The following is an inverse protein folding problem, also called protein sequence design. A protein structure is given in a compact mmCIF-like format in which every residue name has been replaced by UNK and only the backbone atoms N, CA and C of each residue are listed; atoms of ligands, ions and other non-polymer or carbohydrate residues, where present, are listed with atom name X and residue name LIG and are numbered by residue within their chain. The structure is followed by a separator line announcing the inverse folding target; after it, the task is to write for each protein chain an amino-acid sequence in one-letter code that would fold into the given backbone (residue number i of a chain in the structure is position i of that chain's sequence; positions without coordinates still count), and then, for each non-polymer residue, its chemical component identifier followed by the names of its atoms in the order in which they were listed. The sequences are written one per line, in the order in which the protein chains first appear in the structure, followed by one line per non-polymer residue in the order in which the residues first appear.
data_IF_181888951791
#
_entry.id   IF_181888951791
#
_cell.length_a   1.000
_cell.length_b   1.000
_cell.length_c   1.000
_cell.angle_alpha   90.00
_cell.angle_beta   90.00
_cell.angle_gamma   90.00
#
_symmetry.space_group_name_H-M   'P 1'
#
loop_
_entity.id
_entity.type
_entity.pdbx_description
1 polymer ?
#
# COMPACT_ATOMS: atom_id res chain seq x y z
N UNK A 1 3.67 1.24 15.21
CA UNK A 1 3.64 0.15 13.82
C UNK A 1 2.75 0.30 13.15
N UNK A 2 2.86 0.14 11.79
CA UNK A 2 1.79 0.85 10.62
C UNK A 2 0.80 -0.54 10.85
N UNK A 3 -0.93 0.34 10.22
CA UNK A 3 -1.82 -0.52 10.24
C UNK A 3 -1.47 -2.01 9.40
N UNK A 4 -1.83 -2.86 9.80
CA UNK A 4 -1.77 -4.11 8.98
C UNK A 4 -2.93 -5.41 8.96
N UNK A 5 -3.78 -5.39 8.32
CA UNK A 5 -4.81 -6.60 8.21
C UNK A 5 -3.73 -8.07 7.31
N UNK A 6 -4.37 -8.96 7.74
CA UNK A 6 -3.51 -9.92 7.09
C UNK A 6 -2.86 -9.76 5.71
N UNK A 7 -3.19 -9.03 4.96
CA UNK A 7 -2.56 -9.13 3.79
C UNK A 7 -2.81 -7.94 2.73
N UNK A 8 -3.05 -6.43 4.04
CA UNK A 8 -2.67 -5.25 3.61
C UNK A 8 -1.77 -3.98 4.39
N UNK A 9 -1.43 -3.76 3.95
CA UNK A 9 -0.29 -2.09 3.86
C UNK A 9 -0.97 -1.11 3.77
N UNK A 10 -1.16 -0.38 4.98
CA UNK A 10 -1.60 0.97 4.68
C UNK A 10 -0.36 2.04 4.41
N UNK A 11 -0.23 2.56 3.62
CA UNK A 11 1.35 3.46 3.52
C UNK A 11 0.26 4.79 4.05
N UNK A 12 1.05 5.29 4.34
CA UNK A 12 0.61 7.20 5.65
C UNK A 12 2.11 7.63 5.55
N UNK A 13 2.03 8.05 6.50
CA UNK A 13 2.71 9.52 7.23
C UNK A 13 4.79 8.76 7.23
N UNK A 14 4.81 7.46 7.53
CA UNK A 14 6.06 6.93 7.45
C UNK A 14 7.10 6.93 6.19
N UNK A 15 8.33 6.73 6.72
CA UNK A 15 9.10 6.38 5.53
C UNK A 15 9.08 5.12 4.79
N UNK A 16 9.43 5.01 3.64
CA UNK A 16 9.59 4.19 2.93
C UNK A 16 9.45 2.23 3.20
N UNK A 17 10.38 2.42 3.73
CA UNK A 17 11.34 1.33 4.39
C UNK A 17 10.37 0.67 5.48
N UNK A 18 9.54 1.72 6.03
CA UNK A 18 8.77 0.70 7.46
C UNK A 18 7.23 0.06 6.52
N UNK A 19 7.02 0.91 5.51
CA UNK A 19 6.14 -0.31 4.22
C UNK A 19 6.59 -1.49 3.88
N UNK A 20 7.97 -1.10 3.08
CA UNK A 20 8.60 -1.96 2.51
C UNK A 20 8.90 -3.49 3.53
N UNK A 21 9.42 -2.61 5.10
CA UNK A 21 9.44 -4.07 5.82
C UNK A 21 8.04 -4.89 5.97
N UNK A 22 7.05 -3.87 6.24
CA UNK A 22 5.82 -4.51 6.77
C UNK A 22 5.04 -5.47 5.48
N UNK A 23 5.42 -5.67 4.04
CA UNK A 23 5.01 -6.50 3.14
C UNK A 23 5.86 -7.82 3.58
N UNK A 24 6.81 -7.12 3.18
CA UNK A 24 8.02 -8.32 3.57
C UNK A 24 7.90 -9.44 4.74
N UNK A 25 7.35 -8.79 5.64
CA UNK A 25 6.91 -9.56 6.82
C UNK A 25 5.71 -10.23 6.60
N UNK A 26 4.48 -10.18 5.66
CA UNK A 26 3.33 -10.46 5.57
C UNK A 26 3.73 -11.57 4.43
N UNK A 27 4.79 -11.07 3.52
CA UNK A 27 5.05 -12.18 2.43
C UNK A 27 5.58 -13.45 3.29
N UNK A 28 6.65 -13.32 4.28
CA UNK A 28 7.45 -14.13 5.17
C UNK A 28 6.51 -14.86 5.88
N UNK A 29 4.86 -14.49 6.06
CA UNK A 29 4.03 -15.41 7.21
C UNK A 29 2.75 -16.03 6.30
N UNK A 30 3.66 -15.91 4.63
CA UNK A 30 2.85 -16.75 3.75
C UNK A 30 1.99 -16.19 3.20
N UNK A 31 1.76 -14.92 3.16
CA UNK A 31 0.41 -13.78 2.23
C UNK A 31 1.44 -14.58 0.60
N UNK A 32 0.28 -14.79 0.24
CA UNK A 32 0.65 -15.16 -1.75
C UNK A 32 -0.02 -13.82 -2.35
N UNK A 33 -0.80 -12.86 -1.67
CA UNK A 33 -1.31 -11.76 -2.33
C UNK A 33 -1.23 -10.66 -1.51
N UNK A 34 -0.86 -9.58 -1.53
CA UNK A 34 -0.75 -8.27 -0.68
C UNK A 34 -1.37 -7.08 -1.29
N UNK A 35 -2.00 -6.60 -0.32
CA UNK A 35 -2.63 -5.09 -1.11
C UNK A 35 -1.94 -4.04 -0.47
N UNK A 36 -1.13 -3.10 -1.36
CA UNK A 36 -0.74 -1.90 -1.02
C UNK A 36 -1.46 -0.68 -0.90
N UNK A 37 -2.51 -0.07 -0.13
CA UNK A 37 -3.36 0.59 -0.17
C UNK A 37 -2.72 2.05 0.27
N UNK A 38 -3.24 3.04 -0.20
CA UNK A 38 -2.88 4.46 -0.09
C UNK A 38 -4.31 5.22 -0.70
N UNK A 39 -4.29 6.56 0.03
CA UNK A 39 -4.98 7.89 -0.44
C UNK A 39 -4.22 9.42 -0.22
N UNK A 40 -5.20 10.20 -1.09
CA UNK A 40 -3.98 11.42 -1.09
C UNK A 40 -2.56 11.49 -1.07
N UNK A 41 -2.05 12.17 -0.47
CA UNK A 41 -0.69 12.35 -1.04
C UNK A 41 0.32 11.24 -0.67
N UNK A 42 -0.54 10.19 -0.33
CA UNK A 42 0.23 8.83 0.14
C UNK A 42 0.38 8.02 -1.07
N UNK A 43 -0.43 8.10 -2.12
CA UNK A 43 -0.43 7.67 -3.44
C UNK A 43 0.91 7.62 -4.00
N UNK A 44 1.73 8.49 -4.42
CA UNK A 44 2.95 8.05 -4.85
C UNK A 44 3.99 7.46 -4.03
N UNK A 45 4.06 7.28 -2.39
CA UNK A 45 4.67 6.23 -2.01
C UNK A 45 4.28 4.82 -2.02
N UNK A 46 3.01 4.96 -1.82
CA UNK A 46 2.31 3.51 -2.09
C UNK A 46 3.11 2.72 -3.24
N UNK A 47 3.08 3.38 -4.73
CA UNK A 47 3.48 3.20 -5.88
C UNK A 47 5.58 2.69 -5.46
N UNK A 48 5.96 3.79 -4.92
CA UNK A 48 7.61 3.55 -4.56
C UNK A 48 7.71 2.28 -3.40
N UNK A 49 7.11 2.45 -3.03
CA UNK A 49 7.05 0.97 -1.97
C UNK A 49 7.19 -0.15 -2.91
N UNK A 50 5.88 -0.33 -3.41
CA UNK A 50 5.44 -1.81 -4.39
C UNK A 50 6.63 -1.72 -5.15
N UNK A 51 7.57 -0.54 -5.96
CA UNK A 51 9.15 -0.63 -6.73
C UNK A 51 10.10 -1.32 -5.98
N UNK A 52 10.26 -0.43 -4.87
CA UNK A 52 11.16 -1.09 -4.38
C UNK A 52 10.85 -2.48 -3.76
N UNK A 53 10.14 -2.78 -3.62
CA UNK A 53 10.03 -4.61 -3.13
C UNK A 53 10.27 -4.70 -4.43
N UNK A 54 9.29 -4.73 -5.11
CA UNK A 54 9.94 -5.69 -6.64
C UNK A 54 10.97 -6.04 -6.89
N UNK A 55 11.85 -4.46 -6.96
CA UNK A 55 12.98 -4.72 -7.53
C UNK A 55 14.13 -4.79 -6.85
N UNK A 56 13.84 -4.67 -5.51
CA UNK A 56 14.98 -4.85 -4.32
C UNK A 56 14.71 -5.89 -3.43
N UNK A 57 13.86 -6.31 -2.72
CA UNK A 57 13.63 -7.12 -2.06
C UNK A 57 13.19 -8.70 -2.48
N UNK A 58 12.35 -8.46 -3.37
CA UNK A 58 11.23 -9.66 -3.43
C UNK A 58 11.09 -9.58 -5.30
N UNK A 59 12.29 -10.06 -5.75
CA UNK A 59 12.00 -9.74 -7.30
C UNK A 59 11.17 -10.65 -7.99
N UNK A 60 10.36 -12.12 -7.46
CA UNK A 60 9.85 -12.59 -8.05
C UNK A 60 7.82 -12.46 -7.79
N UNK A 61 7.98 -11.17 -7.35
CA UNK A 61 6.38 -10.87 -7.18
C UNK A 61 6.08 -10.10 -8.33
N UNK A 62 4.57 -9.72 -8.45
CA UNK A 62 4.17 -9.32 -10.00
C UNK A 62 2.97 -8.33 -9.37
N UNK A 63 2.85 -7.75 -9.90
CA UNK A 63 1.78 -6.18 -9.55
C UNK A 63 0.59 -6.96 -10.57
N UNK A 64 -0.33 -7.50 -9.79
CA UNK A 64 -1.03 -8.14 -10.56
C UNK A 64 -2.31 -7.40 -11.11
N UNK A 65 -3.05 -5.78 -10.23
CA UNK A 65 -3.64 -5.65 -10.60
C UNK A 65 -3.63 -4.04 -9.98
N UNK A 66 -4.34 -2.81 -10.20
CA UNK A 66 -3.85 -1.19 -9.22
C UNK A 66 -5.67 -0.75 -9.66
N UNK A 67 -6.40 -0.75 -8.19
CA UNK A 67 -7.29 0.15 -8.56
C UNK A 67 -7.09 1.40 -8.11
N UNK A 68 -7.82 2.08 -8.78
CA UNK A 68 -8.13 3.75 -8.49
C UNK A 68 -9.55 3.74 -7.73
N UNK A 69 -9.80 4.72 -7.11
CA UNK A 69 -11.10 5.07 -6.85
C UNK A 69 -11.48 6.45 -5.70
N UNK A 70 -11.95 7.02 -5.16
CA UNK A 70 -12.39 7.94 -4.71
C UNK A 70 -12.92 7.89 -3.43
N UNK A 71 -12.26 8.03 -1.92
CA UNK A 71 -13.30 8.05 -0.74
C UNK A 71 -13.20 9.83 0.07
N UNK A 72 -14.20 9.66 0.11
CA UNK A 72 -15.12 10.60 1.11
C UNK A 72 -14.55 10.69 2.08
N UNK A 73 -14.02 11.64 2.73
CA UNK A 73 -13.19 12.08 4.19
C UNK A 73 -14.37 13.42 4.72
N UNK A 74 -14.45 13.47 6.17
CA UNK A 74 -14.58 14.57 6.84
C UNK A 74 -13.33 15.60 7.05
N UNK A 75 -13.48 17.02 6.51
CA UNK A 75 -12.56 17.94 6.24
C UNK A 75 -12.21 18.50 7.84
N UNK A 76 -11.49 19.32 8.06
CA UNK A 76 -11.27 19.41 9.70
C UNK A 76 -12.27 21.04 9.79
N UNK A 77 -12.89 21.39 8.97
CA UNK A 77 -13.37 22.92 9.03
C UNK A 77 -15.30 22.37 8.78
N UNK A 78 -15.75 21.36 8.51
CA UNK A 78 -16.54 20.73 8.44
C UNK A 78 -16.83 20.17 7.12
N UNK A 79 -18.31 19.98 6.56
CA UNK A 79 -18.11 19.12 5.52
C UNK A 79 -17.37 17.76 5.39
N UNK A 80 -17.16 17.58 3.88
CA UNK A 80 -16.47 16.39 3.39
C UNK A 80 -15.72 16.65 1.90
N UNK A 81 -14.93 16.09 2.14
CA UNK A 81 -13.89 16.21 0.55
C UNK A 81 -13.33 15.32 0.28
N UNK A 82 -13.50 15.27 -1.38
CA UNK A 82 -12.86 13.47 -2.16
C UNK A 82 -11.64 13.17 -1.80
N UNK A 83 -11.02 12.30 -1.42
CA UNK A 83 -9.56 12.08 -1.55
C UNK A 83 -9.53 10.73 -2.84
N UNK A 84 -8.34 10.89 -3.53
CA UNK A 84 -8.15 9.60 -4.50
C UNK A 84 -7.26 8.87 -3.76
N UNK A 85 -7.71 7.34 -4.02
CA UNK A 85 -7.37 6.48 -3.04
C UNK A 85 -6.80 5.20 -4.44
N UNK A 86 -5.42 4.69 -4.11
CA UNK A 86 -5.57 3.61 -4.75
C UNK A 86 -4.88 2.29 -3.76
N UNK A 87 -4.92 0.86 -4.47
CA UNK A 87 -5.24 -0.65 -4.11
C UNK A 87 -4.47 -1.30 -5.40
N UNK A 88 -2.60 -1.76 -4.52
CA UNK A 88 -1.82 -2.30 -5.26
C UNK A 88 -1.89 -3.73 -4.94
N UNK A 89 -2.74 -4.29 -5.95
CA UNK A 89 -1.75 -6.04 -5.72
C UNK A 89 -0.71 -6.47 -6.13
N UNK A 90 -0.37 -6.96 -5.32
CA UNK A 90 1.02 -7.48 -5.29
C UNK A 90 0.91 -8.84 -5.02
N UNK A 91 1.25 -10.20 -6.13
CA UNK A 91 1.09 -11.20 -6.17
C UNK A 91 2.21 -12.07 -5.96
N UNK A 92 2.98 -13.20 -5.10
CA UNK A 92 4.34 -13.98 -4.77
C UNK A 92 3.72 -15.35 -5.46
N UNK A 93 4.31 -15.67 -6.20
CA UNK A 93 4.20 -16.99 -6.49
C UNK A 93 4.19 -18.26 -6.21
#
# INVERSE_FOLDING_TARGET
MAEMDDNVVYVGKKGIMNYVMAAITQINKGEKEIHIKARGRSISKAVDVAQLLKNRFESDVTVENVDIGTDEVEADEGGTINVSTIDIAIKKP
#
